data_IF_774378600995
#
_entry.id   IF_774378600995
#
_cell.length_a   1.000
_cell.length_b   1.000
_cell.length_c   1.000
_cell.angle_alpha   90.00
_cell.angle_beta   90.00
_cell.angle_gamma   90.00
#
_symmetry.space_group_name_H-M   'P 1'
#
loop_
_entity.id
_entity.type
_entity.pdbx_description
1 polymer ?
#
# COMPACT_ATOMS: atom_id res chain seq x y z
N UNK A 1 17.28 -15.08 5.25
CA UNK A 1 17.16 -15.85 6.92
C UNK A 1 19.27 -16.41 7.21
N UNK A 2 19.27 -16.48 6.23
CA UNK A 2 21.12 -17.74 6.04
C UNK A 2 22.19 -16.31 6.84
N UNK A 3 21.99 -15.24 6.11
CA UNK A 3 23.02 -14.11 6.00
C UNK A 3 22.97 -12.83 7.55
N UNK A 4 21.52 -13.11 8.02
CA UNK A 4 21.53 -12.20 9.08
C UNK A 4 20.61 -13.01 10.11
N UNK A 5 20.23 -14.02 10.18
CA UNK A 5 19.88 -15.12 10.90
C UNK A 5 17.99 -15.16 11.41
N UNK A 6 17.57 -14.26 10.70
CA UNK A 6 16.12 -13.94 10.62
C UNK A 6 15.41 -13.13 9.56
N UNK A 7 14.36 -12.86 9.73
CA UNK A 7 12.83 -11.59 9.13
C UNK A 7 12.54 -11.51 10.04
N UNK A 8 12.83 -10.23 10.34
CA UNK A 8 11.51 -9.30 12.05
C UNK A 8 10.16 -8.42 11.69
N UNK A 9 11.17 -7.84 9.91
CA UNK A 9 10.13 -6.87 9.68
C UNK A 9 10.05 -6.85 7.90
N UNK A 10 8.45 -7.09 7.62
CA UNK A 10 8.21 -7.19 5.95
C UNK A 10 7.65 -6.22 5.78
N UNK A 11 8.09 -5.28 4.78
CA UNK A 11 6.90 -4.52 3.89
C UNK A 11 6.51 -4.59 2.49
N UNK A 12 5.18 -4.94 2.35
CA UNK A 12 4.60 -5.33 1.31
C UNK A 12 4.54 -4.16 0.21
N UNK A 13 5.25 -3.29 -0.32
CA UNK A 13 5.72 -2.16 -1.05
C UNK A 13 5.26 -2.46 -2.33
N UNK A 14 5.30 -3.27 -3.03
CA UNK A 14 5.50 -3.77 -4.44
C UNK A 14 4.06 -3.48 -4.97
N UNK A 15 3.62 -2.45 -6.23
CA UNK A 15 2.44 -2.13 -6.72
C UNK A 15 3.06 -1.40 -8.00
N UNK A 16 1.87 -1.44 -9.06
CA UNK A 16 1.04 -0.80 -10.43
C UNK A 16 -0.01 -0.08 -10.24
N UNK A 17 -0.07 0.66 -11.23
CA UNK A 17 -1.38 1.42 -11.41
C UNK A 17 -1.41 1.51 -13.03
N UNK A 18 -2.39 0.86 -13.39
CA UNK A 18 -2.88 0.93 -14.80
C UNK A 18 -4.00 2.31 -15.08
N UNK A 19 -4.47 3.09 -15.56
CA UNK A 19 -5.45 3.77 -15.16
C UNK A 19 -6.35 3.81 -16.61
N UNK A 20 -7.38 2.55 -16.37
CA UNK A 20 -8.41 2.66 -17.33
C UNK A 20 -10.01 3.06 -16.87
N UNK A 21 -10.95 3.09 -17.84
CA UNK A 21 -11.94 3.22 -17.98
C UNK A 21 -12.50 2.00 -17.96
N UNK A 22 -13.74 1.73 -17.37
CA UNK A 22 -14.33 0.23 -16.77
C UNK A 22 -14.59 -0.49 -17.95
N UNK A 23 -15.20 0.12 -19.34
CA UNK A 23 -15.35 -0.57 -20.50
C UNK A 23 -13.85 -0.47 -21.62
N UNK A 24 -12.71 -0.15 -20.90
CA UNK A 24 -11.53 -0.20 -21.66
C UNK A 24 -10.58 -1.56 -20.43
N UNK A 25 -11.49 -1.73 -19.64
CA UNK A 25 -10.34 -2.54 -18.53
C UNK A 25 -10.39 -4.15 -19.08
N UNK A 26 -9.29 -4.50 -19.69
CA UNK A 26 -9.20 -5.93 -20.06
C UNK A 26 -8.49 -7.06 -18.66
N UNK A 27 -9.15 -7.69 -18.96
CA UNK A 27 -8.90 -9.47 -18.52
C UNK A 27 -7.30 -9.17 -17.74
N UNK A 28 -5.95 -9.16 -18.65
CA UNK A 28 -5.08 -8.87 -18.41
C UNK A 28 -4.82 -7.85 -17.48
N UNK A 29 -5.30 -6.42 -17.70
CA UNK A 29 -4.54 -5.33 -17.01
C UNK A 29 -5.51 -5.44 -15.52
N UNK A 30 -6.43 -6.36 -15.55
CA UNK A 30 -7.09 -6.49 -13.65
C UNK A 30 -5.98 -7.78 -13.19
N UNK A 31 -5.74 -9.25 -14.06
CA UNK A 31 -4.80 -9.70 -13.52
C UNK A 31 -3.30 -9.10 -13.44
N UNK A 32 -2.69 -8.88 -14.14
CA UNK A 32 -1.54 -8.19 -13.93
C UNK A 32 -1.30 -7.27 -12.63
N UNK A 33 -2.87 -6.41 -12.08
CA UNK A 33 -2.73 -5.63 -11.03
C UNK A 33 -2.78 -6.27 -10.22
N UNK A 34 -3.50 -7.31 -9.57
CA UNK A 34 -4.24 -8.59 -8.69
C UNK A 34 -2.95 -9.44 -8.62
N UNK A 35 -2.38 -9.81 -9.74
CA UNK A 35 -1.11 -10.62 -9.62
C UNK A 35 0.01 -10.39 -8.16
N UNK A 36 0.49 -8.94 -9.12
CA UNK A 36 1.64 -8.13 -8.15
C UNK A 36 1.12 -7.67 -7.21
N UNK A 37 0.02 -7.14 -6.74
CA UNK A 37 -0.11 -5.98 -5.38
C UNK A 37 -1.57 -7.45 -4.30
N UNK A 38 -2.65 -7.89 -4.74
CA UNK A 38 -3.40 -8.84 -3.83
C UNK A 38 -2.54 -10.19 -3.52
N UNK A 39 -2.06 -10.67 -4.95
CA UNK A 39 -1.75 -12.53 -4.93
C UNK A 39 -0.12 -12.25 -4.26
N UNK A 40 0.57 -11.32 -4.76
CA UNK A 40 2.02 -10.83 -4.25
C UNK A 40 2.03 -10.81 -2.95
N UNK A 41 1.65 -9.61 -2.32
CA UNK A 41 1.75 -9.26 -0.95
C UNK A 41 0.90 -10.67 -0.44
N UNK A 42 0.44 -11.41 -0.45
CA UNK A 42 -0.08 -12.60 0.36
C UNK A 42 0.73 -13.82 0.02
N UNK A 43 1.03 -13.93 -1.22
CA UNK A 43 2.44 -14.78 -1.40
C UNK A 43 3.88 -14.07 -0.15
N UNK A 44 4.06 -13.26 -0.64
CA UNK A 44 5.51 -12.58 0.02
C UNK A 44 5.14 -12.70 1.62
N UNK A 45 4.08 -12.26 2.19
CA UNK A 45 3.41 -12.26 3.63
C UNK A 45 3.36 -13.76 4.33
N UNK A 46 2.50 -14.77 3.41
CA UNK A 46 2.78 -16.27 3.71
C UNK A 46 4.16 -16.85 4.00
N UNK A 47 5.11 -16.41 3.05
CA UNK A 47 6.87 -17.00 3.03
C UNK A 47 7.21 -16.16 4.50
N UNK A 48 6.56 -14.91 4.54
CA UNK A 48 7.42 -14.04 6.10
C UNK A 48 6.89 -14.79 6.93
N UNK A 49 5.36 -15.14 7.13
CA UNK A 49 5.45 -16.15 8.50
C UNK A 49 5.51 -17.17 8.39
N UNK A 50 6.11 -17.61 7.60
CA UNK A 50 6.65 -19.33 7.12
C UNK A 50 8.12 -19.21 8.04
N UNK A 51 8.95 -17.95 7.88
CA UNK A 51 10.20 -17.36 8.38
C UNK A 51 10.10 -17.39 9.99
N UNK A 52 9.14 -16.25 10.25
CA UNK A 52 8.99 -15.56 11.39
C UNK A 52 8.24 -16.34 12.44
N UNK A 53 7.12 -17.40 12.62
CA UNK A 53 6.81 -18.43 13.46
C UNK A 53 7.37 -19.26 13.95
N UNK A 54 8.72 -20.03 13.20
CA UNK A 54 9.25 -21.11 13.80
C UNK A 54 10.43 -20.67 14.77
N UNK A 55 11.14 -18.91 14.52
CA UNK A 55 11.99 -17.99 15.10
C UNK A 55 11.30 -17.67 16.63
N UNK A 56 9.77 -17.89 16.77
CA UNK A 56 9.48 -17.48 18.17
C UNK A 56 9.71 -16.01 18.75
N UNK A 57 10.32 -15.23 17.88
CA UNK A 57 10.25 -13.43 18.24
C UNK A 57 9.50 -12.66 17.96
N UNK A 58 8.15 -13.01 17.36
CA UNK A 58 6.93 -12.01 16.77
C UNK A 58 7.83 -11.53 15.61
N UNK A 59 7.48 -10.45 15.13
CA UNK A 59 7.70 -9.60 14.35
C UNK A 59 6.68 -8.71 13.57
N UNK A 60 6.71 -8.00 12.68
CA UNK A 60 5.90 -7.37 11.80
C UNK A 60 5.34 -7.44 10.14
N UNK A 61 4.75 -7.48 9.99
CA UNK A 61 4.27 -7.37 8.57
C UNK A 61 3.59 -6.03 8.49
N UNK A 62 4.08 -4.98 7.21
CA UNK A 62 3.28 -4.05 7.25
C UNK A 62 2.99 -3.75 5.32
N UNK A 63 1.63 -3.58 5.46
CA UNK A 63 1.16 -3.23 3.88
C UNK A 63 1.47 -2.06 3.15
N UNK A 64 1.79 -1.46 2.54
CA UNK A 64 1.81 -0.05 1.36
C UNK A 64 0.33 -0.19 0.64
N UNK A 65 -1.19 -0.24 1.54
CA UNK A 65 -2.63 -0.04 0.54
C UNK A 65 -2.27 0.86 -0.33
N UNK A 66 -3.61 1.60 -0.07
CA UNK A 66 -3.34 3.01 -1.07
C UNK A 66 -4.71 3.89 0.27
N UNK A 67 -5.49 5.21 0.17
CA UNK A 67 -6.73 5.49 -0.15
C UNK A 67 -7.57 4.81 -0.86
N UNK A 68 -7.39 4.49 -1.98
CA UNK A 68 -8.38 4.08 -2.90
C UNK A 68 -8.55 2.63 -2.76
N UNK A 69 -8.25 1.75 -1.42
CA UNK A 69 -9.03 0.76 -0.79
C UNK A 69 -10.12 0.56 -0.34
N UNK A 70 -10.38 2.17 0.15
CA UNK A 70 -12.06 2.86 0.62
C UNK A 70 -12.65 3.37 -0.11
N UNK A 71 -11.61 4.70 -0.55
CA UNK A 71 -12.55 6.04 -1.64
C UNK A 71 -12.24 5.31 -2.91
N UNK A 72 -13.40 5.59 -3.56
CA UNK A 72 -13.65 5.51 -5.19
C UNK A 72 -13.01 6.75 -5.90
N UNK A 73 -12.42 5.95 -7.12
CA UNK A 73 -11.57 7.14 -7.99
C UNK A 73 -12.19 6.46 -9.64
N UNK A 74 -12.24 7.53 -10.23
CA UNK A 74 -12.16 7.35 -11.24
C UNK A 74 -11.75 6.50 -12.59
N UNK A 75 -11.44 5.44 -13.58
CA UNK A 75 -10.73 4.76 -14.33
C UNK A 75 -9.87 3.77 -13.56
N UNK A 76 -9.92 3.63 -12.45
CA UNK A 76 -9.31 2.57 -11.25
C UNK A 76 -9.64 1.43 -10.71
N UNK A 77 -10.59 0.86 -11.33
CA UNK A 77 -11.28 -0.61 -11.12
C UNK A 77 -10.55 -1.53 -10.68
N UNK A 78 -9.03 -2.01 -11.42
CA UNK A 78 -8.43 -3.16 -10.73
C UNK A 78 -7.44 -3.06 -10.03
N UNK A 79 -7.08 -1.79 -10.22
CA UNK A 79 -6.21 -0.44 -8.92
C UNK A 79 -7.37 -0.89 -7.67
N UNK A 80 -8.11 -0.28 -7.70
CA UNK A 80 -8.60 -0.22 -6.31
C UNK A 80 -9.38 -1.74 -5.54
N UNK A 81 -9.35 -2.59 -6.55
CA UNK A 81 -10.39 -4.01 -5.81
C UNK A 81 -8.77 -4.21 -5.47
N UNK A 82 -7.67 -4.28 -6.17
CA UNK A 82 -6.55 -5.23 -5.58
C UNK A 82 -5.96 -4.20 -4.46
N UNK A 83 -6.34 -2.99 -3.73
CA UNK A 83 -5.54 -2.39 -2.72
C UNK A 83 -7.18 -2.66 -1.51
N UNK A 84 -8.00 -2.83 -1.55
CA UNK A 84 -9.38 -3.44 -1.17
C UNK A 84 -8.96 -4.97 -0.52
N UNK A 85 -8.37 -5.63 -1.41
CA UNK A 85 -8.10 -7.42 -0.98
C UNK A 85 -6.61 -6.45 -0.03
N UNK A 86 -5.91 -6.37 -0.60
CA UNK A 86 -4.35 -6.00 0.41
C UNK A 86 -5.36 -5.30 1.56
N UNK A 87 -5.95 -4.36 1.86
CA UNK A 87 -6.63 -3.45 3.33
C UNK A 87 -7.40 -4.83 3.69
N UNK A 88 -7.77 -5.79 3.22
CA UNK A 88 -8.64 -7.10 3.91
C UNK A 88 -7.55 -8.08 4.32
N UNK A 89 -6.65 -8.11 3.57
CA UNK A 89 -5.76 -8.80 4.10
C UNK A 89 -4.83 -8.51 5.73
N UNK A 90 -4.24 -7.43 5.71
CA UNK A 90 -4.43 -7.37 6.46
C UNK A 90 -5.04 -7.20 7.96
N UNK A 91 -6.38 -7.17 7.77
CA UNK A 91 -7.38 -7.61 8.89
C UNK A 91 -6.67 -9.40 9.31
N UNK A 92 -7.29 -9.63 8.42
CA UNK A 92 -6.98 -11.53 8.32
C UNK A 92 -5.78 -12.21 8.66
N UNK A 93 -4.46 -11.47 8.30
CA UNK A 93 -3.40 -11.56 8.80
C UNK A 93 -2.99 -11.26 10.43
N UNK A 94 -3.62 -10.06 10.57
CA UNK A 94 -3.66 -9.59 12.18
C UNK A 94 -4.19 -10.59 12.71
N UNK A 95 -5.45 -11.30 12.79
CA UNK A 95 -6.35 -12.18 13.32
C UNK A 95 -5.82 -13.60 13.01
N UNK A 96 -5.04 -14.07 12.20
CA UNK A 96 -4.36 -15.29 11.85
C UNK A 96 -2.84 -15.25 12.73
N UNK A 97 -2.30 -14.49 12.89
CA UNK A 97 -0.22 -14.47 13.67
C UNK A 97 -0.65 -13.42 14.64
N UNK A 98 -1.58 -13.16 15.65
CA UNK A 98 -1.67 -12.58 17.02
C UNK A 98 -0.86 -13.62 17.79
N UNK A 99 -1.19 -14.91 17.48
CA UNK A 99 -1.06 -15.90 18.51
C UNK A 99 0.67 -16.24 18.62
N UNK A 100 0.92 -15.62 17.53
CA UNK A 100 3.18 -15.71 17.32
C UNK A 100 3.36 -14.56 17.36
N UNK A 101 2.95 -13.57 18.41
CA UNK A 101 3.33 -12.05 18.49
C UNK A 101 3.60 -11.66 17.31
N UNK A 102 2.79 -11.91 15.95
CA UNK A 102 3.37 -11.35 14.83
C UNK A 102 2.02 -10.02 14.18
N UNK A 103 2.37 -8.62 14.68
CA UNK A 103 1.66 -8.10 14.16
C UNK A 103 1.38 -7.50 12.54
N UNK A 104 0.07 -7.21 11.91
CA UNK A 104 0.15 -6.99 10.69
C UNK A 104 -0.79 -5.37 10.97
N UNK A 105 0.07 -4.38 9.89
CA UNK A 105 -0.66 -3.34 10.21
C UNK A 105 -0.76 -2.73 8.62
N UNK A 106 -1.12 -1.94 8.08
CA UNK A 106 -1.28 -1.43 6.76
C UNK A 106 -1.23 0.35 6.97
N UNK A 107 -0.75 0.72 5.43
CA UNK A 107 -0.76 2.25 5.23
C UNK A 107 -1.56 2.62 4.55
N UNK A 108 -2.32 3.70 4.10
CA UNK A 108 -3.24 4.03 3.17
C UNK A 108 -3.23 5.45 2.78
N UNK A 109 -1.45 5.64 1.63
CA UNK A 109 -1.61 7.34 1.10
C UNK A 109 -2.23 7.09 0.15
N UNK A 110 -2.43 8.69 -0.03
CA UNK A 110 -2.68 9.54 -1.22
C UNK A 110 -1.89 9.63 -2.04
N UNK A 111 -1.93 10.61 -3.30
CA UNK A 111 -1.15 10.57 -4.26
C UNK A 111 0.47 11.14 -3.69
N UNK A 112 1.14 9.88 -3.40
CA UNK A 112 2.22 10.53 -3.21
C UNK A 112 3.15 10.83 -4.73
N UNK A 113 3.11 11.45 -5.58
CA UNK A 113 3.30 12.20 -6.85
C UNK A 113 4.65 11.84 -7.10
N UNK A 114 5.61 12.41 -6.10
CA UNK A 114 7.50 12.92 -6.11
C UNK A 114 7.62 11.84 -5.84
N UNK A 115 9.08 10.63 -6.60
CA UNK A 115 9.65 9.97 -6.80
C UNK A 115 9.01 8.39 -6.96
N UNK A 116 7.45 8.66 -7.45
CA UNK A 116 6.47 7.70 -7.72
C UNK A 116 7.18 6.21 -8.85
N UNK A 117 7.02 5.15 -8.92
CA UNK A 117 7.55 4.79 -10.38
C UNK A 117 5.70 4.06 -10.56
N UNK A 118 5.07 4.89 -9.62
CA UNK A 118 3.60 4.58 -10.87
C UNK A 118 3.63 6.02 -11.31
N UNK A 119 3.56 6.81 -10.70
CA UNK A 119 2.98 8.02 -11.43
C UNK A 119 4.23 8.67 -12.66
N UNK A 120 5.74 7.86 -12.51
CA UNK A 120 6.46 8.21 -13.65
C UNK A 120 6.29 7.05 -15.10
N UNK A 121 5.61 6.03 -14.78
CA UNK A 121 5.23 5.06 -15.78
C UNK A 121 3.73 5.42 -16.79
N UNK A 122 3.87 6.85 -17.02
CA UNK A 122 2.60 7.32 -18.08
C UNK A 122 1.30 7.82 -17.06
N UNK A 123 1.43 6.56 -16.08
CA UNK A 123 -0.14 6.96 -15.39
C UNK A 123 -0.46 8.68 -14.65
N UNK A 124 0.89 8.94 -13.89
CA UNK A 124 1.02 10.43 -13.76
C UNK A 124 0.21 11.27 -14.84
N UNK A 125 0.49 11.02 -16.34
CA UNK A 125 0.56 11.87 -17.73
C UNK A 125 -1.30 11.61 -17.65
N UNK A 126 -1.99 10.07 -18.26
CA UNK A 126 -3.15 10.14 -17.73
C UNK A 126 -4.07 10.84 -16.90
N UNK A 127 -3.63 10.80 -15.23
CA UNK A 127 -3.94 11.09 -14.41
C UNK A 127 -4.56 12.82 -14.37
N UNK A 128 -3.32 13.45 -14.94
CA UNK A 128 -2.79 14.99 -14.99
C UNK A 128 -4.51 15.05 -16.11
N UNK A 129 -4.74 14.46 -16.64
CA UNK A 129 -5.28 14.80 -18.31
C UNK A 129 -6.86 14.45 -18.11
N UNK A 130 -7.24 13.14 -16.74
CA UNK A 130 -8.51 12.93 -16.54
C UNK A 130 -8.74 14.48 -15.67
N UNK A 131 -7.90 14.82 -14.97
CA UNK A 131 -7.81 16.34 -14.08
C UNK A 131 -8.15 17.40 -14.58
N UNK A 132 -7.68 17.73 -16.19
CA UNK A 132 -7.37 18.71 -16.76
C UNK A 132 -6.38 19.49 -15.99
N UNK A 133 -5.64 19.10 -15.88
CA UNK A 133 -4.24 19.83 -15.31
C UNK A 133 -2.95 19.51 -16.11
N UNK A 134 -1.92 20.12 -15.67
CA UNK A 134 -0.57 19.39 -16.41
C UNK A 134 0.08 18.40 -15.43
N UNK A 135 0.90 17.18 -16.00
CA UNK A 135 1.48 16.58 -15.39
C UNK A 135 2.85 17.14 -13.84
N UNK A 136 3.26 18.36 -13.87
CA UNK A 136 3.87 18.72 -13.54
C UNK A 136 3.06 19.59 -11.72
N UNK A 137 1.86 19.95 -11.99
CA UNK A 137 1.30 20.36 -11.19
C UNK A 137 0.20 19.67 -10.31
N UNK A 138 0.22 18.29 -10.58
CA UNK A 138 -0.29 17.25 -10.07
C UNK A 138 -0.61 16.71 -8.66
N UNK A 139 0.62 16.73 -8.14
CA UNK A 139 1.37 16.99 -6.28
C UNK A 139 0.60 18.04 -5.97
N UNK A 140 0.55 19.08 -6.45
CA UNK A 140 -0.12 20.38 -5.82
C UNK A 140 -1.84 19.89 -6.10
N UNK A 141 -1.93 19.67 -7.56
CA UNK A 141 -3.49 19.52 -7.30
C UNK A 141 -4.14 18.46 -6.14
N UNK A 142 -3.12 17.36 -5.91
CA UNK A 142 -3.57 16.31 -5.07
C UNK A 142 -3.40 17.42 -3.58
N UNK A 143 -2.92 17.91 -2.91
CA UNK A 143 -2.53 19.06 -2.13
C UNK A 143 -3.69 19.81 -2.07
N UNK A 144 -4.07 20.57 -3.04
CA UNK A 144 -5.79 21.33 -2.31
C UNK A 144 -6.57 20.68 -2.21
N UNK A 145 -6.67 19.39 -2.74
CA UNK A 145 -7.87 18.65 -1.78
C UNK A 145 -8.15 17.76 -0.74
N UNK A 146 -6.71 17.93 0.45
CA UNK A 146 -6.14 17.57 1.17
C UNK A 146 -6.61 18.55 2.57
N UNK A 147 -7.17 18.28 3.90
CA UNK A 147 -7.28 19.17 4.71
C UNK A 147 -6.18 19.87 4.77
N UNK A 148 -4.56 19.66 5.00
CA UNK A 148 -3.50 20.08 5.52
C UNK A 148 -3.42 20.88 4.33
N UNK A 149 -3.40 20.50 2.95
CA UNK A 149 -2.99 21.54 1.91
C UNK A 149 -1.81 21.17 1.76
N UNK A 150 -0.91 20.25 1.99
CA UNK A 150 0.07 19.52 1.49
C UNK A 150 0.29 18.63 1.19
N UNK A 151 1.28 18.18 0.07
CA UNK A 151 1.45 16.81 -0.82
C UNK A 151 2.35 15.93 0.85
N UNK A 152 1.57 14.81 -0.29
CA UNK A 152 1.98 13.34 0.61
C UNK A 152 3.52 13.07 0.07
N UNK A 153 4.60 13.15 0.75
CA UNK A 153 5.56 12.79 -0.26
C UNK A 153 6.15 11.43 0.29
N UNK A 154 6.76 10.45 -0.16
CA UNK A 154 7.77 9.08 0.33
C UNK A 154 7.95 8.85 1.74
N UNK A 155 8.99 10.18 2.02
CA UNK A 155 9.60 9.97 3.20
C UNK A 155 8.29 9.84 4.31
N UNK A 156 6.67 10.64 4.54
CA UNK A 156 6.04 10.29 5.24
C UNK A 156 5.03 8.74 5.15
N UNK A 157 5.25 8.47 4.79
CA UNK A 157 4.87 6.97 3.94
C UNK A 157 6.11 6.13 4.95
N UNK A 158 7.19 6.50 4.40
CA UNK A 158 8.25 5.96 5.31
C UNK A 158 8.58 5.99 6.80
N UNK A 159 7.97 7.16 7.40
CA UNK A 159 8.06 7.33 8.59
C UNK A 159 6.98 6.92 9.49
N UNK A 160 5.56 6.85 8.58
CA UNK A 160 4.82 5.78 9.19
C UNK A 160 5.21 4.13 9.32
N UNK A 161 6.05 3.56 8.37
CA UNK A 161 6.04 2.32 8.01
C UNK A 161 7.39 2.15 9.71
N UNK A 162 8.09 2.89 9.71
CA UNK A 162 8.91 2.88 10.94
C UNK A 162 8.15 2.97 12.42
N UNK A 163 7.04 4.10 12.45
CA UNK A 163 6.45 4.24 13.60
C UNK A 163 5.69 2.76 14.01
N UNK A 164 4.71 2.22 13.32
CA UNK A 164 4.00 1.16 13.12
C UNK A 164 4.78 -0.09 13.37
N UNK A 165 6.48 -0.38 13.15
CA UNK A 165 7.25 -1.37 13.48
C UNK A 165 7.57 -1.07 14.99
N UNK A 166 7.98 0.29 15.36
CA UNK A 166 8.48 0.17 16.87
C UNK A 166 7.58 -0.01 17.73
N UNK A 167 8.04 -0.13 19.26
CA UNK A 167 7.62 -0.53 20.21
C UNK A 167 6.24 1.15 20.95
N UNK A 168 6.22 1.52 20.17
CA UNK A 168 5.60 2.53 20.44
C UNK A 168 3.91 2.44 19.79
N UNK A 169 4.15 1.44 19.32
CA UNK A 169 2.85 0.80 18.53
C UNK A 169 2.47 -0.76 18.75
N UNK A 170 3.59 -1.35 19.87
CA UNK A 170 3.23 -2.47 20.18
C UNK A 170 1.89 -3.12 21.03
N UNK A 171 0.88 -2.34 20.81
CA UNK A 171 -0.62 -3.12 20.98
C UNK A 171 -1.14 -2.91 20.30
N UNK A 172 -0.79 -2.54 18.74
CA UNK A 172 -1.55 -2.14 17.68
C UNK A 172 -1.42 -3.28 16.83
N UNK A 173 -2.03 -4.25 16.22
CA UNK A 173 -2.67 -5.06 14.53
C UNK A 173 -3.74 -4.67 14.06
N UNK A 174 -4.07 -5.17 12.76
CA UNK A 174 -4.95 -5.10 12.09
C UNK A 174 -5.12 -3.63 11.82
N UNK A 175 -4.57 -2.91 11.91
CA UNK A 175 -4.81 -0.91 11.63
C UNK A 175 -4.45 -0.70 10.30
N UNK A 176 -5.33 0.38 9.53
CA UNK A 176 -5.10 0.73 8.24
C UNK A 176 -5.12 2.50 8.49
N UNK A 177 -3.79 2.92 8.17
CA UNK A 177 -3.12 3.89 9.09
C UNK A 177 -3.55 5.30 7.54
N UNK A 178 -4.31 5.97 7.84
CA UNK A 178 -3.78 6.73 6.46
C UNK A 178 -3.12 8.10 6.57
N UNK A 179 -1.97 8.39 5.91
CA UNK A 179 -1.30 8.86 5.29
C UNK A 179 -1.48 9.92 3.92
N UNK A 180 -2.39 11.07 4.02
CA UNK A 180 -3.28 11.06 2.50
C UNK A 180 -3.46 12.99 3.39
N UNK A 181 -3.01 13.69 4.42
CA UNK A 181 -3.31 14.95 4.94
C UNK A 181 -4.65 15.38 4.93
N UNK A 182 -5.78 14.44 5.02
CA UNK A 182 -6.75 14.23 5.33
C UNK A 182 -7.80 14.75 4.47
#
# INVERSE_FOLDING_TARGET
>A
CLAFGGVDLVVNNAGLSLSRALLDTTADDWDIQHDVMSRGSFLVSREAARAMVPQRMGGDIIYIASKNAIFAGPANIAYSASKAAQAHQVRLLAAELCEFGIRVNGINPDGVVQGSGIFSSGWGANRAAVYGVKEEDLGQFYAQRTILKREVLPLHVALAVTALASDEFSRTTGLLVPVDSG
#
